data_IF_854119583249
#
_entry.id   IF_854119583249
#
_cell.length_a   1.000
_cell.length_b   1.000
_cell.length_c   1.000
_cell.angle_alpha   90.00
_cell.angle_beta   90.00
_cell.angle_gamma   90.00
#
_symmetry.space_group_name_H-M   'P 1'
#
loop_
_entity.id
_entity.type
_entity.pdbx_description
1 polymer ?
#
# COMPACT_ATOMS: atom_id res chain seq x y z
N UNK A 1 -7.91 -17.32 -2.11
CA UNK A 1 -8.51 -15.73 -0.67
C UNK A 1 -7.45 -15.84 -0.16
N UNK A 2 -6.60 -14.58 -0.09
CA UNK A 2 -5.66 -14.00 0.76
C UNK A 2 -6.10 -13.62 2.46
N UNK A 3 -6.81 -13.33 2.61
CA UNK A 3 -7.38 -13.06 4.12
C UNK A 3 -8.46 -13.88 4.07
N UNK A 4 -9.12 -14.52 5.55
CA UNK A 4 -10.11 -14.97 5.65
C UNK A 4 -10.97 -13.79 6.90
N UNK A 5 -12.49 -14.22 7.48
CA UNK A 5 -13.34 -13.34 7.89
C UNK A 5 -12.43 -13.38 9.71
N UNK A 6 -11.56 -14.78 9.84
CA UNK A 6 -10.95 -14.42 11.13
C UNK A 6 -10.47 -13.86 10.51
N UNK A 7 -9.64 -13.50 10.03
CA UNK A 7 -8.10 -12.48 9.96
C UNK A 7 -8.53 -10.94 9.73
N UNK A 8 -9.65 -10.93 9.22
CA UNK A 8 -10.10 -9.52 9.37
C UNK A 8 -10.61 -8.94 10.99
N UNK A 9 -10.86 -9.83 11.37
CA UNK A 9 -11.97 -9.23 12.60
C UNK A 9 -10.34 -9.36 13.96
N UNK A 10 -9.57 -10.27 13.50
CA UNK A 10 -7.83 -10.31 14.28
C UNK A 10 -7.52 -8.72 13.72
N UNK A 11 -7.27 -8.69 12.99
CA UNK A 11 -6.77 -7.11 12.39
C UNK A 11 -7.20 -5.68 12.57
N UNK A 12 -8.77 -5.68 12.73
CA UNK A 12 -9.48 -4.44 12.63
C UNK A 12 -10.32 -4.59 13.43
N UNK A 13 -10.70 -5.88 13.64
CA UNK A 13 -11.99 -5.77 14.96
C UNK A 13 -13.20 -5.81 14.37
N UNK A 14 -13.09 -5.56 13.37
CA UNK A 14 -14.34 -5.54 12.21
C UNK A 14 -15.08 -6.98 12.04
N UNK A 15 -16.39 -7.70 11.91
CA UNK A 15 -16.71 -8.57 11.59
C UNK A 15 -17.21 -8.29 9.93
N UNK A 16 -16.77 -9.20 8.74
CA UNK A 16 -16.93 -8.11 7.24
C UNK A 16 -17.57 -9.72 6.92
N UNK A 17 -18.42 -9.27 5.98
CA UNK A 17 -18.74 -10.69 4.65
C UNK A 17 -17.83 -10.99 3.96
N UNK A 18 -18.09 -12.53 3.49
CA UNK A 18 -17.02 -13.38 2.59
C UNK A 18 -16.93 -12.69 1.18
N UNK A 19 -18.24 -12.10 0.81
CA UNK A 19 -18.85 -11.28 0.02
C UNK A 19 -17.55 -9.93 -0.86
N UNK A 20 -17.48 -9.00 0.46
CA UNK A 20 -16.81 -7.77 0.74
C UNK A 20 -15.37 -8.43 0.69
N UNK A 21 -14.93 -9.35 1.34
CA UNK A 21 -13.55 -9.51 1.26
C UNK A 21 -12.81 -10.22 -0.12
N UNK A 22 -13.94 -11.01 -0.94
CA UNK A 22 -13.75 -10.72 -2.35
C UNK A 22 -13.60 -9.36 -3.19
N UNK A 23 -14.18 -8.60 -3.02
CA UNK A 23 -14.29 -7.19 -3.41
C UNK A 23 -12.86 -6.67 -2.94
N UNK A 24 -12.50 -6.83 -1.89
CA UNK A 24 -11.20 -6.22 -1.16
C UNK A 24 -9.95 -6.96 -1.74
N UNK A 25 -10.30 -7.92 -2.19
CA UNK A 25 -9.43 -8.89 -3.05
C UNK A 25 -9.02 -8.41 -4.26
N UNK A 26 -9.88 -8.09 -4.95
CA UNK A 26 -9.85 -7.61 -5.99
C UNK A 26 -9.44 -6.21 -6.44
N UNK A 27 -9.85 -5.64 -5.63
CA UNK A 27 -9.26 -3.82 -5.24
C UNK A 27 -8.08 -4.36 -5.54
N UNK A 28 -7.27 -4.95 -4.39
CA UNK A 28 -5.63 -5.19 -3.61
C UNK A 28 -4.68 -5.36 -5.09
N UNK A 29 -5.66 -6.26 -5.87
CA UNK A 29 -4.82 -7.00 -6.78
C UNK A 29 -4.79 -6.30 -7.76
N UNK A 30 -5.66 -5.24 -8.35
CA UNK A 30 -5.36 -4.15 -9.47
C UNK A 30 -4.22 -3.28 -8.88
N UNK A 31 -4.58 -3.07 -8.05
CA UNK A 31 -3.79 -1.81 -7.13
C UNK A 31 -1.97 -2.32 -6.53
N UNK A 32 -1.80 -3.60 -6.30
CA UNK A 32 -0.65 -3.87 -6.63
C UNK A 32 0.14 -5.00 -7.49
N UNK A 33 -1.21 -4.47 -8.38
CA UNK A 33 -0.74 -4.89 -10.20
C UNK A 33 0.26 -6.89 -9.81
N UNK A 34 -0.50 -7.52 -8.94
CA UNK A 34 -0.17 -9.13 -9.02
C UNK A 34 -1.05 -9.59 -8.49
N UNK A 35 -1.89 -10.55 -9.55
CA UNK A 35 -2.73 -11.78 -8.62
C UNK A 35 -1.79 -12.54 -7.95
N UNK A 36 -2.97 -12.92 -6.69
CA UNK A 36 -3.00 -13.56 -5.46
C UNK A 36 -1.76 -14.93 -5.73
N UNK A 37 -2.01 -16.09 -7.18
CA UNK A 37 -1.14 -16.89 -7.31
C UNK A 37 0.54 -16.52 -7.91
N UNK A 38 0.39 -15.66 -7.67
CA UNK A 38 1.97 -14.96 -7.83
C UNK A 38 2.51 -14.58 -6.94
N UNK A 39 2.27 -14.41 -5.73
CA UNK A 39 2.48 -14.37 -4.21
C UNK A 39 3.48 -15.44 -3.71
N UNK A 40 4.70 -15.37 -3.80
CA UNK A 40 5.06 -16.70 -3.43
C UNK A 40 5.55 -16.82 -1.82
N UNK A 41 6.72 -15.13 -1.85
CA UNK A 41 7.50 -15.06 -0.44
C UNK A 41 6.34 -14.85 0.93
N UNK A 42 7.10 -15.23 1.99
CA UNK A 42 6.17 -15.02 2.81
C UNK A 42 5.58 -13.78 3.72
N UNK A 43 6.77 -13.11 3.70
CA UNK A 43 6.71 -11.56 3.85
C UNK A 43 5.57 -10.75 3.24
N UNK A 44 5.40 -11.00 2.24
CA UNK A 44 4.43 -10.63 1.17
C UNK A 44 3.13 -11.36 0.69
N UNK A 45 2.84 -12.29 1.48
CA UNK A 45 1.83 -12.52 1.78
C UNK A 45 1.18 -11.95 2.88
N UNK A 46 2.02 -11.98 4.30
CA UNK A 46 1.56 -11.06 5.54
C UNK A 46 1.47 -9.79 5.55
N UNK A 47 2.16 -9.20 4.62
CA UNK A 47 1.31 -7.68 4.28
C UNK A 47 0.38 -7.94 3.26
N UNK A 48 0.23 -8.74 2.42
CA UNK A 48 -1.23 -8.70 1.66
C UNK A 48 -2.58 -9.11 2.39
N UNK A 49 -2.34 -10.15 3.51
CA UNK A 49 -3.41 -10.24 4.37
C UNK A 49 -3.81 -8.38 5.21
N UNK A 50 -2.82 -8.13 5.35
CA UNK A 50 -3.11 -6.96 6.09
C UNK A 50 -3.95 -5.78 5.25
N UNK A 51 -3.42 -6.13 3.99
CA UNK A 51 -3.92 -4.72 3.19
C UNK A 51 -5.41 -5.27 2.43
N UNK A 52 -5.66 -6.31 2.46
CA UNK A 52 -7.11 -7.25 2.17
C UNK A 52 -7.87 -6.81 3.32
N UNK A 53 -7.35 -7.05 4.51
CA UNK A 53 -8.55 -6.74 5.73
C UNK A 53 -8.51 -5.68 6.18
N UNK A 54 -7.91 -4.24 6.14
CA UNK A 54 -8.06 -3.12 6.01
C UNK A 54 -8.91 -2.78 5.09
N UNK A 55 -8.37 -2.67 3.40
CA UNK A 55 -9.50 -2.55 2.49
C UNK A 55 -10.92 -3.39 3.02
N UNK A 56 -11.14 -4.68 2.96
CA UNK A 56 -12.28 -4.90 3.71
C UNK A 56 -13.02 -4.15 4.69
N UNK A 57 -12.31 -3.54 6.13
CA UNK A 57 -13.31 -2.73 6.85
C UNK A 57 -13.35 -1.38 6.26
N UNK A 58 -12.47 -0.96 5.72
CA UNK A 58 -12.69 0.38 5.22
C UNK A 58 -13.70 0.67 4.26
N UNK A 59 -13.89 -0.89 3.35
CA UNK A 59 -15.46 -0.96 2.59
C UNK A 59 -16.36 -0.74 2.91
N UNK A 60 -16.80 -1.56 4.58
CA UNK A 60 -17.58 -1.73 5.00
C UNK A 60 -18.16 -0.93 6.41
N UNK A 61 -17.30 0.33 6.51
CA UNK A 61 -17.53 1.45 7.23
C UNK A 61 -18.45 2.51 6.37
N UNK A 62 -19.01 2.02 5.23
CA UNK A 62 -19.01 2.93 4.14
C UNK A 62 -19.73 4.18 4.36
N UNK A 63 -20.05 4.74 5.76
CA UNK A 63 -20.74 6.53 5.72
C UNK A 63 -19.61 7.41 5.45
N UNK A 64 -18.15 6.67 5.26
CA UNK A 64 -17.53 7.23 5.00
C UNK A 64 -16.89 7.42 3.83
N UNK A 65 -17.83 7.08 2.55
CA UNK A 65 -17.60 7.56 0.92
C UNK A 65 -18.86 8.52 1.01
N UNK A 66 -18.60 8.96 2.09
CA UNK A 66 -18.85 10.61 2.35
C UNK A 66 -18.14 11.67 2.42
N UNK A 67 -16.97 10.93 2.63
CA UNK A 67 -15.69 11.40 2.85
C UNK A 67 -15.15 11.77 1.60
N UNK A 68 -15.62 12.69 0.93
CA UNK A 68 -15.46 13.57 -0.33
C UNK A 68 -13.62 13.67 0.17
N UNK A 69 -13.02 13.34 -1.00
CA UNK A 69 -11.46 12.89 -1.32
C UNK A 69 -10.64 14.75 -1.00
N UNK A 70 -11.02 15.18 0.09
CA UNK A 70 -11.12 17.04 0.99
C UNK A 70 -9.69 16.74 1.18
N UNK A 71 -8.68 17.27 1.07
CA UNK A 71 -7.44 17.71 0.69
C UNK A 71 -7.42 19.11 1.41
N UNK A 72 -8.32 19.59 1.59
CA UNK A 72 -8.32 20.88 2.45
C UNK A 72 -9.60 21.28 2.96
N UNK A 73 -10.11 21.51 3.63
CA UNK A 73 -11.56 22.30 3.92
C UNK A 73 -11.03 23.75 4.67
N UNK A 74 -10.78 24.65 3.76
CA UNK A 74 -11.07 25.97 4.40
C UNK A 74 -12.19 26.88 4.34
N UNK A 75 -12.54 27.23 5.78
CA UNK A 75 -13.78 27.75 6.30
C UNK A 75 -13.83 29.47 6.45
N UNK A 76 -13.39 29.78 5.29
CA UNK A 76 -14.04 31.74 4.82
C UNK A 76 -14.12 32.06 3.90
N UNK A 77 -14.15 31.43 2.57
CA UNK A 77 -14.60 31.10 1.30
C UNK A 77 -14.46 29.54 0.48
N UNK A 78 -15.86 29.32 0.47
CA UNK A 78 -15.69 27.48 0.60
C UNK A 78 -15.53 27.41 -1.10
N UNK A 79 -13.94 26.58 -0.74
CA UNK A 79 -13.34 26.18 -2.23
C UNK A 79 -12.92 24.81 -1.47
N UNK A 80 -13.69 23.87 -2.29
CA UNK A 80 -13.26 22.23 -1.52
C UNK A 80 -12.50 22.00 -2.99
N UNK A 81 -11.42 21.48 -2.33
CA UNK A 81 -10.75 20.94 -3.78
C UNK A 81 -10.50 19.30 -3.40
N UNK A 82 -11.04 18.79 -4.55
CA UNK A 82 -10.94 17.08 -4.59
C UNK A 82 -9.91 16.70 -5.23
N UNK A 83 -8.93 15.93 -4.36
CA UNK A 83 -7.70 15.06 -4.73
C UNK A 83 -8.15 14.69 -5.87
N UNK A 84 -7.15 14.35 -6.64
CA UNK A 84 -6.99 13.54 -7.93
C UNK A 84 -6.78 11.87 -7.74
N UNK A 85 -6.65 11.43 -6.67
CA UNK A 85 -6.65 10.03 -6.25
C UNK A 85 -7.94 9.31 -6.71
N UNK A 86 -7.65 8.09 -8.04
CA UNK A 86 -9.00 7.44 -8.66
C UNK A 86 -8.99 6.51 -7.56
N UNK A 87 -9.16 6.19 -6.22
CA UNK A 87 -8.97 4.95 -6.00
C UNK A 87 -9.61 5.22 -4.21
N UNK A 88 -10.46 4.28 -4.10
CA UNK A 88 -11.23 4.03 -2.55
C UNK A 88 -10.44 2.76 -2.29
N UNK A 89 -9.27 3.31 -1.93
CA UNK A 89 -8.19 2.54 -1.53
C UNK A 89 -8.15 3.59 0.11
N UNK A 90 -7.66 2.48 1.09
CA UNK A 90 -7.83 2.60 2.29
C UNK A 90 -5.83 3.03 2.52
N UNK A 91 -6.09 4.10 3.15
CA UNK A 91 -4.25 4.75 3.29
C UNK A 91 -3.19 3.84 3.87
N UNK A 92 -3.81 2.86 5.05
CA UNK A 92 -3.09 1.78 5.34
C UNK A 92 -3.20 0.12 4.74
N UNK A 93 -4.16 0.02 3.19
CA UNK A 93 -3.62 -0.33 2.47
C UNK A 93 -2.42 0.08 1.46
N UNK A 94 -2.59 1.38 1.12
CA UNK A 94 -1.77 2.02 0.16
C UNK A 94 -0.33 1.53 1.04
N UNK A 95 -0.02 2.21 2.64
CA UNK A 95 1.12 1.72 2.73
C UNK A 95 1.27 0.12 3.20
N UNK A 96 0.64 -0.79 3.06
CA UNK A 96 0.96 -2.12 3.13
C UNK A 96 1.61 -2.18 1.61
N UNK A 97 0.92 -1.92 0.93
CA UNK A 97 1.34 -2.08 -0.90
C UNK A 97 2.80 -1.72 -1.01
N UNK A 98 2.99 -0.54 -0.12
CA UNK A 98 4.73 -0.01 -0.32
C UNK A 98 5.42 -0.77 0.12
N UNK A 99 5.16 -1.81 1.12
CA UNK A 99 6.48 -2.82 1.93
C UNK A 99 6.51 -3.92 1.08
N UNK A 100 5.73 -4.12 -0.26
CA UNK A 100 5.86 -5.68 -1.30
C UNK A 100 6.99 -5.50 -1.84
N UNK A 101 7.67 -6.58 -1.93
CA UNK A 101 9.05 -6.53 -2.46
C UNK A 101 9.14 -6.42 -3.93
N UNK A 102 7.84 -6.33 -4.77
CA UNK A 102 7.89 -5.97 -6.08
C UNK A 102 7.55 -4.47 -6.31
N UNK A 103 7.09 -4.16 -5.62
CA UNK A 103 6.41 -2.80 -5.68
C UNK A 103 7.48 -1.71 -4.82
N UNK A 104 8.65 -2.39 -4.31
CA UNK A 104 9.80 -1.50 -3.87
C UNK A 104 10.79 -1.12 -4.65
N UNK A 105 10.45 -0.23 -5.30
CA UNK A 105 11.63 -0.35 -6.51
C UNK A 105 13.09 -0.08 -5.69
N UNK A 106 14.18 -0.94 -6.53
CA UNK A 106 15.16 -0.83 -6.71
C UNK A 106 16.13 0.33 -6.77
N UNK A 107 16.66 1.21 -6.65
CA UNK A 107 17.15 2.27 -6.92
C UNK A 107 18.67 1.48 -6.65
N UNK A 108 19.03 1.10 -8.15
CA UNK A 108 20.20 0.81 -8.64
C UNK A 108 21.36 1.76 -9.06
N UNK A 109 21.97 2.21 -8.25
CA UNK A 109 22.67 3.29 -8.21
C UNK A 109 23.63 2.69 -9.56
N UNK A 110 23.31 2.98 -10.73
CA UNK A 110 23.89 3.14 -11.94
C UNK A 110 25.61 4.05 -12.24
N UNK A 111 25.46 4.70 -11.08
CA UNK A 111 26.36 5.62 -11.37
C UNK A 111 27.84 4.49 -12.01
N UNK A 112 28.85 5.15 -12.78
CA UNK A 112 30.25 3.75 -12.84
C UNK A 112 30.54 3.93 -11.55
N UNK A 113 31.33 3.19 -11.47
CA UNK A 113 32.25 2.76 -10.26
C UNK A 113 33.96 3.54 -10.47
N UNK A 114 33.51 4.45 -10.99
CA UNK A 114 34.62 5.59 -10.43
C UNK A 114 35.11 6.08 -8.75
N UNK A 115 36.04 5.07 -8.66
CA UNK A 115 36.82 4.97 -7.38
C UNK A 115 37.00 6.54 -7.19
N UNK A 116 36.36 7.13 -6.21
CA UNK A 116 36.81 8.23 -5.31
C UNK A 116 37.91 8.30 -4.93
N UNK A 117 39.09 8.49 -5.98
CA UNK A 117 40.71 8.91 -5.31
C UNK A 117 40.50 9.74 -3.82
N UNK A 118 39.65 10.43 -3.95
CA UNK A 118 39.48 11.13 -2.21
C UNK A 118 39.20 10.38 -0.90
N UNK A 119 38.86 9.36 -1.30
CA UNK A 119 38.91 8.05 -0.10
C UNK A 119 39.99 7.42 -0.10
N UNK A 120 40.87 7.36 -0.50
CA UNK A 120 42.03 6.84 -0.50
C UNK A 120 43.17 7.02 0.82
N UNK A 121 43.35 5.86 1.43
CA UNK A 121 44.47 6.34 2.73
C UNK A 121 45.29 6.89 1.83
N UNK A 122 46.38 8.01 2.77
CA UNK A 122 47.69 8.65 1.96
C UNK A 122 48.73 7.77 1.52
N UNK A 123 48.60 6.67 1.81
CA UNK A 123 50.04 5.69 2.00
C UNK A 123 49.82 4.97 0.37
N UNK A 124 48.63 4.95 -0.23
CA UNK A 124 48.25 5.08 -1.78
C UNK A 124 48.60 5.66 -2.68
N UNK A 125 49.37 5.93 -3.15
CA UNK A 125 49.57 6.78 -4.26
C UNK A 125 51.16 6.12 -5.35
N UNK A 126 50.72 5.83 -5.95
CA UNK A 126 51.60 5.44 -7.38
C UNK A 126 52.89 6.02 -8.27
#
# INVERSE_FOLDING_TARGET
>A
MLATVEDVQRVTGYTVDDALIRQAQAIFEVASGRPEQLISRPSDLAWSVYAVSWQAAYMDNSDVFAQANVEQTKQDKLTVTFGDRVYALSQLTEHAIKNLSWLRSRSVKSMPWTFEEHNLPLWWTW
#
